data_IF_179019857076
#
_entry.id   IF_179019857076
#
_cell.length_a   1.000
_cell.length_b   1.000
_cell.length_c   1.000
_cell.angle_alpha   90.00
_cell.angle_beta   90.00
_cell.angle_gamma   90.00
#
_symmetry.space_group_name_H-M   'P 1'
#
loop_
_entity.id
_entity.type
_entity.pdbx_description
1 polymer ?
#
# COMPACT_ATOMS: atom_id res chain seq x y z
N UNK A 1 -8.54 -15.51 73.89
CA UNK A 1 -8.77 -14.51 72.80
C UNK A 1 -7.51 -14.27 72.03
N UNK A 2 -6.62 -15.03 71.37
CA UNK A 2 -5.44 -14.62 70.67
C UNK A 2 -5.23 -15.56 69.44
N UNK A 3 -6.22 -16.33 68.96
CA UNK A 3 -6.13 -16.85 67.21
C UNK A 3 -7.13 -16.29 66.33
N UNK A 4 -7.38 -14.68 66.42
CA UNK A 4 -7.18 -13.92 65.28
C UNK A 4 -6.02 -13.54 64.85
N UNK A 5 -5.16 -13.05 65.48
CA UNK A 5 -3.90 -12.02 64.80
C UNK A 5 -3.19 -13.24 63.61
N UNK A 6 -3.02 -14.55 64.55
CA UNK A 6 -2.15 -15.29 63.70
C UNK A 6 -2.91 -15.65 62.05
N UNK A 7 -3.98 -15.26 62.01
CA UNK A 7 -4.81 -16.25 60.34
C UNK A 7 -4.49 -14.42 59.51
N UNK A 8 -4.32 -13.38 59.85
CA UNK A 8 -4.41 -12.36 59.30
C UNK A 8 -2.71 -12.55 58.52
N UNK A 9 -2.03 -12.58 59.33
CA UNK A 9 -0.62 -13.07 58.51
C UNK A 9 -0.45 -13.96 57.41
N UNK A 10 -1.17 -14.88 57.70
CA UNK A 10 -1.23 -16.24 56.55
C UNK A 10 -1.83 -15.57 54.97
N UNK A 11 -2.50 -14.57 55.57
CA UNK A 11 -3.61 -14.13 54.44
C UNK A 11 -2.58 -13.06 53.39
N UNK A 12 -1.83 -12.73 54.19
CA UNK A 12 -0.88 -11.15 53.63
C UNK A 12 -0.07 -11.96 53.07
N UNK A 13 0.54 -13.47 52.97
CA UNK A 13 1.80 -14.28 52.39
C UNK A 13 1.27 -14.66 50.95
N UNK A 14 -0.38 -15.26 51.34
CA UNK A 14 -0.83 -15.61 49.90
C UNK A 14 -1.23 -14.56 48.81
N UNK A 15 -1.58 -13.48 49.79
CA UNK A 15 -2.14 -12.27 48.40
C UNK A 15 -0.95 -11.85 47.89
N UNK A 16 0.29 -11.88 48.42
CA UNK A 16 1.55 -11.41 47.31
C UNK A 16 1.88 -12.27 46.21
N UNK A 17 1.64 -13.91 46.37
CA UNK A 17 2.16 -14.62 45.90
C UNK A 17 0.99 -14.69 44.71
N UNK A 18 -0.16 -14.10 44.41
CA UNK A 18 -1.19 -14.38 43.73
C UNK A 18 -1.12 -12.89 42.81
N UNK A 19 -0.75 -11.83 43.14
CA UNK A 19 -0.48 -10.76 42.63
C UNK A 19 0.60 -10.37 41.78
N UNK A 20 2.00 -11.59 42.09
CA UNK A 20 2.99 -11.00 41.13
C UNK A 20 2.89 -11.97 39.99
N UNK A 21 2.22 -13.41 39.93
CA UNK A 21 1.50 -14.13 38.64
C UNK A 21 0.65 -13.27 37.55
N UNK A 22 -0.11 -12.22 37.75
CA UNK A 22 -0.59 -11.64 36.65
C UNK A 22 -0.58 -10.38 35.45
N UNK A 23 1.10 -9.70 36.24
CA UNK A 23 2.08 -9.03 35.53
C UNK A 23 3.01 -9.78 34.07
N UNK A 24 2.68 -10.55 34.04
CA UNK A 24 3.12 -11.28 33.00
C UNK A 24 2.88 -11.54 31.68
N UNK A 25 2.02 -11.01 31.26
CA UNK A 25 1.30 -10.81 30.01
C UNK A 25 2.04 -9.50 28.67
N UNK A 26 2.96 -9.84 27.76
CA UNK A 26 3.16 -8.72 26.88
C UNK A 26 1.91 -8.80 26.18
N UNK A 27 1.68 -7.54 25.75
CA UNK A 27 0.91 -6.88 25.20
C UNK A 27 0.76 -7.32 23.49
N UNK A 28 0.87 -8.25 23.20
CA UNK A 28 0.66 -8.43 21.66
C UNK A 28 0.20 -7.51 20.66
N UNK A 29 1.36 -6.68 20.37
CA UNK A 29 0.72 -5.35 19.24
C UNK A 29 -0.18 -5.98 18.48
N UNK A 30 -0.84 -5.51 17.72
CA UNK A 30 -1.32 -5.82 16.69
C UNK A 30 -0.61 -5.11 15.90
N UNK A 31 -0.08 -5.90 14.95
CA UNK A 31 1.34 -5.35 13.95
C UNK A 31 0.34 -4.89 12.99
N UNK A 32 0.45 -3.83 12.71
CA UNK A 32 -0.53 -3.13 11.80
C UNK A 32 0.31 -3.56 10.59
N UNK A 33 -0.04 -3.87 9.00
CA UNK A 33 0.61 -3.97 7.96
C UNK A 33 1.91 -3.06 7.92
N UNK A 34 2.72 -3.67 7.39
CA UNK A 34 3.88 -2.70 7.17
C UNK A 34 3.73 -2.21 6.04
N UNK A 35 5.01 -0.98 5.73
CA UNK A 35 4.08 -0.03 4.81
C UNK A 35 4.46 -0.82 3.35
N UNK A 36 5.48 -1.48 3.28
CA UNK A 36 6.00 -2.78 1.81
C UNK A 36 4.80 -3.69 2.06
N UNK A 37 3.64 -4.36 3.20
CA UNK A 37 3.00 -5.35 2.71
C UNK A 37 1.39 -4.61 2.59
N UNK A 38 1.19 -3.02 2.30
CA UNK A 38 0.46 -2.34 2.34
C UNK A 38 0.50 -1.77 0.39
N UNK A 39 1.62 -1.83 0.13
CA UNK A 39 2.54 -1.43 -1.42
C UNK A 39 2.22 -2.60 -1.94
N UNK A 40 2.37 -4.02 -1.40
CA UNK A 40 2.47 -5.20 -1.89
C UNK A 40 0.78 -5.75 -1.94
N UNK A 41 -0.09 -5.15 -1.58
CA UNK A 41 -1.77 -5.42 -1.68
C UNK A 41 -2.11 -4.55 -2.30
N UNK A 42 -1.72 -3.13 -2.63
CA UNK A 42 -2.22 -1.92 -3.68
C UNK A 42 -1.95 -2.36 -5.33
N UNK A 43 -0.33 -3.11 -5.01
CA UNK A 43 0.33 -3.61 -6.35
C UNK A 43 -0.98 -4.44 -6.77
N UNK A 44 -1.65 -5.13 -6.21
CA UNK A 44 -2.41 -6.70 -6.73
C UNK A 44 -3.54 -6.07 -6.70
N UNK A 45 -4.44 -5.15 -6.09
CA UNK A 45 -5.51 -5.31 -6.13
C UNK A 45 -6.16 -3.37 -7.11
N UNK A 46 -5.38 -2.89 -7.96
CA UNK A 46 -5.49 -1.61 -8.80
C UNK A 46 -7.05 -1.88 -9.29
N UNK A 47 -7.27 -3.19 -9.97
CA UNK A 47 -8.63 -2.94 -10.66
C UNK A 47 -9.37 -3.10 -10.27
N UNK A 48 -9.42 -3.66 -8.81
CA UNK A 48 -10.65 -3.95 -7.97
C UNK A 48 -10.88 -3.20 -7.24
N UNK A 49 -9.81 -2.28 -6.46
CA UNK A 49 -10.22 -0.84 -6.10
C UNK A 49 -11.17 0.23 -6.92
N UNK A 50 -10.35 0.27 -8.23
CA UNK A 50 -10.99 1.53 -9.04
C UNK A 50 -12.94 1.27 -8.72
N UNK A 51 -13.24 -0.54 -8.52
CA UNK A 51 -14.44 -0.84 -9.31
C UNK A 51 -15.29 -0.65 -7.93
N UNK A 52 -14.34 -0.91 -6.56
CA UNK A 52 -15.09 -1.38 -5.36
C UNK A 52 -15.34 -0.07 -4.20
N UNK A 53 -13.95 0.81 -4.99
CA UNK A 53 -13.45 1.78 -3.57
C UNK A 53 -12.91 3.03 -4.26
N UNK A 54 -13.48 3.26 -5.43
CA UNK A 54 -13.11 4.26 -6.01
C UNK A 54 -13.14 5.96 -5.39
N UNK A 55 -14.05 6.18 -4.20
CA UNK A 55 -14.36 6.98 -3.06
C UNK A 55 -13.18 7.08 -1.78
N UNK A 56 -12.60 6.14 -1.54
CA UNK A 56 -11.59 6.25 -0.47
C UNK A 56 -10.02 6.85 -1.43
N UNK A 57 -9.06 7.05 -0.21
CA UNK A 57 -8.29 7.55 -0.94
C UNK A 57 -7.32 6.48 -1.48
N UNK A 58 -6.24 6.46 -2.27
CA UNK A 58 -5.57 4.83 -2.19
C UNK A 58 -4.50 4.94 -1.39
N UNK A 59 -4.13 4.06 -0.24
CA UNK A 59 -3.47 4.59 0.69
C UNK A 59 -4.15 4.33 2.05
N UNK A 60 -2.77 3.70 2.97
CA UNK A 60 -3.16 3.51 4.75
C UNK A 60 -4.26 2.48 4.42
N UNK A 61 -4.49 2.51 6.00
CA UNK A 61 -5.77 2.17 6.56
C UNK A 61 -7.14 2.19 5.89
N UNK A 62 -7.74 3.24 5.28
CA UNK A 62 -9.07 3.22 4.65
C UNK A 62 -9.13 2.28 3.68
N UNK A 63 -7.90 2.48 2.76
CA UNK A 63 -7.83 1.34 1.55
C UNK A 63 -8.18 0.14 1.99
N UNK A 64 -6.97 -0.05 3.05
CA UNK A 64 -7.48 -1.61 3.25
C UNK A 64 -8.58 -1.92 3.63
N UNK A 65 -9.61 -0.68 4.74
CA UNK A 65 -10.62 -1.36 5.12
C UNK A 65 -11.99 -1.60 4.00
N UNK A 66 -11.80 -0.77 2.95
CA UNK A 66 -12.84 -0.57 1.51
C UNK A 66 -12.14 -2.06 1.46
N UNK A 67 -11.17 -2.74 1.39
CA UNK A 67 -11.15 -3.84 0.27
C UNK A 67 -11.34 -4.92 1.17
N UNK A 68 -11.20 -5.03 2.35
CA UNK A 68 -11.63 -6.12 3.42
C UNK A 68 -13.26 -5.76 3.22
N UNK A 69 -14.00 -5.01 3.52
CA UNK A 69 -15.18 -4.92 3.47
C UNK A 69 -15.64 -5.23 2.03
N UNK A 70 -14.68 -5.37 0.88
CA UNK A 70 -15.16 -6.08 -0.43
C UNK A 70 -14.55 -7.36 -0.46
N UNK A 71 -14.09 -8.10 0.26
CA UNK A 71 -13.05 -8.82 0.18
C UNK A 71 -13.96 -10.37 -0.86
N UNK A 72 -15.23 -10.37 -0.50
CA UNK A 72 -15.48 -11.72 -1.37
C UNK A 72 -16.19 -11.22 -2.95
N UNK A 73 -16.37 -9.69 -3.24
CA UNK A 73 -16.21 -9.40 -4.80
C UNK A 73 -14.93 -9.14 -5.18
N UNK A 74 -14.04 -9.44 -4.78
CA UNK A 74 -12.46 -8.58 -5.56
C UNK A 74 -11.93 -9.95 -6.28
N UNK A 75 -11.27 -9.47 -7.07
CA UNK A 75 -10.69 -10.97 -7.63
C UNK A 75 -9.57 -11.80 -6.76
N UNK A 76 -9.36 -12.82 -7.23
CA UNK A 76 -9.15 -14.20 -6.31
C UNK A 76 -7.46 -13.61 -5.77
N UNK A 77 -6.49 -12.99 -6.85
CA UNK A 77 -5.18 -12.27 -6.90
C UNK A 77 -5.33 -11.36 -5.54
N UNK A 78 -6.23 -10.60 -5.86
CA UNK A 78 -6.41 -9.11 -4.91
C UNK A 78 -7.18 -10.17 -3.32
N UNK A 79 -7.81 -10.54 -3.29
CA UNK A 79 -8.15 -11.06 -2.12
C UNK A 79 -6.95 -12.20 -1.11
N UNK A 80 -6.53 -12.67 -2.21
CA UNK A 80 -4.89 -13.70 -1.23
C UNK A 80 -4.41 -12.75 -0.77
N UNK A 81 -3.85 -11.43 -1.80
CA UNK A 81 -3.23 -10.22 -0.90
C UNK A 81 -3.70 -9.78 0.46
N UNK A 82 -5.01 -9.72 0.39
CA UNK A 82 -5.22 -9.25 1.19
C UNK A 82 -6.15 -9.86 2.54
N UNK A 83 -5.88 -11.26 2.36
CA UNK A 83 -5.92 -12.70 3.29
C UNK A 83 -4.72 -12.45 4.47
N UNK A 84 -3.77 -12.34 3.32
CA UNK A 84 -1.98 -12.69 3.61
C UNK A 84 -1.94 -11.92 4.79
N UNK A 85 -2.50 -10.49 4.61
CA UNK A 85 -2.10 -9.38 5.41
C UNK A 85 -3.25 -9.41 6.87
N UNK A 86 -4.15 -9.92 6.51
CA UNK A 86 -5.54 -10.06 7.72
C UNK A 86 -4.96 -11.35 8.83
N UNK A 87 -3.98 -12.12 8.53
CA UNK A 87 -4.01 -13.56 9.13
C UNK A 87 -2.51 -14.17 9.55
N UNK A 88 -1.63 -12.88 9.74
CA UNK A 88 -0.53 -13.35 10.41
C UNK A 88 -0.31 -14.04 11.10
N UNK A 89 -0.26 -14.86 11.49
CA UNK A 89 1.16 -15.87 11.98
C UNK A 89 2.29 -15.62 11.43
N UNK A 90 2.91 -14.93 11.98
CA UNK A 90 4.48 -14.30 11.62
C UNK A 90 4.88 -15.94 11.02
N UNK A 91 5.75 -15.96 10.06
CA UNK A 91 6.84 -16.48 9.74
C UNK A 91 7.49 -16.68 7.88
N UNK A 92 8.10 -16.19 7.34
CA UNK A 92 9.35 -16.32 6.21
C UNK A 92 9.33 -15.97 5.07
N UNK A 93 9.61 -15.04 4.37
CA UNK A 93 9.56 -15.33 2.78
C UNK A 93 10.08 -16.56 1.93
N UNK A 94 9.13 -17.08 0.98
CA UNK A 94 9.96 -18.51 0.25
C UNK A 94 10.75 -17.45 -0.57
N UNK A 95 12.42 -17.73 -0.25
CA UNK A 95 13.12 -17.74 -1.61
C UNK A 95 12.70 -18.95 -2.38
N UNK A 96 12.75 -18.49 -3.69
CA UNK A 96 11.91 -19.41 -4.40
C UNK A 96 12.37 -21.05 -4.70
N UNK A 97 11.21 -21.97 -4.97
CA UNK A 97 11.81 -22.87 -5.61
C UNK A 97 10.25 -23.63 -6.06
N UNK A 98 9.97 -23.95 -7.69
CA UNK A 98 9.30 -23.91 -8.14
C UNK A 98 9.10 -25.84 -7.68
N UNK A 99 7.64 -26.63 -8.02
CA UNK A 99 7.89 -27.52 -8.73
C UNK A 99 6.26 -28.06 -9.01
N UNK A 100 6.32 -27.81 -10.48
CA UNK A 100 5.01 -27.84 -11.14
C UNK A 100 4.79 -29.48 -11.61
N UNK A 101 3.26 -29.80 -11.64
CA UNK A 101 2.59 -30.58 -11.95
C UNK A 101 1.53 -31.90 -11.71
N UNK A 102 0.44 -31.49 -11.89
CA UNK A 102 -0.20 -31.85 -13.00
C UNK A 102 -1.76 -32.35 -12.82
N UNK A 103 -2.59 -32.32 -13.85
CA UNK A 103 -2.77 -31.93 -15.30
C UNK A 103 -4.42 -32.01 -15.62
N UNK A 104 -4.46 -31.59 -16.90
CA UNK A 104 -5.50 -32.12 -17.91
C UNK A 104 -6.62 -31.08 -18.60
N UNK A 105 -6.98 -30.17 -19.69
CA UNK A 105 -6.10 -30.34 -21.02
C UNK A 105 -7.30 -29.27 -21.57
N UNK A 106 -6.88 -28.52 -22.80
CA UNK A 106 -5.72 -28.70 -23.74
C UNK A 106 -5.79 -27.16 -24.72
N UNK A 107 -4.77 -27.36 -25.20
CA UNK A 107 -4.15 -26.95 -26.64
C UNK A 107 -5.13 -25.62 -26.78
N UNK A 108 -4.59 -24.55 -27.47
CA UNK A 108 -3.48 -24.07 -28.04
C UNK A 108 -3.40 -23.16 -29.13
N UNK A 109 -2.53 -22.42 -28.99
CA UNK A 109 -1.88 -21.66 -30.29
C UNK A 109 -0.94 -20.05 -29.65
N UNK A 110 0.49 -20.74 -30.05
CA UNK A 110 1.11 -19.56 -29.69
C UNK A 110 1.90 -18.97 -30.91
N UNK A 111 2.44 -17.76 -30.74
CA UNK A 111 3.58 -17.06 -31.19
C UNK A 111 4.09 -16.01 -30.66
N UNK A 112 4.87 -15.43 -28.88
CA UNK A 112 5.72 -15.91 -29.65
C UNK A 112 6.83 -14.93 -29.54
N UNK A 113 7.46 -14.08 -28.23
CA UNK A 113 8.68 -13.55 -27.81
C UNK A 113 8.52 -12.77 -26.95
N UNK A 114 9.38 -13.38 -25.91
CA UNK A 114 9.83 -13.07 -24.53
C UNK A 114 10.87 -12.45 -25.05
N UNK A 115 11.45 -11.42 -24.13
CA UNK A 115 12.85 -11.47 -23.78
C UNK A 115 12.84 -10.35 -22.41
N UNK A 116 13.40 -11.28 -21.51
CA UNK A 116 13.99 -10.02 -20.30
C UNK A 116 13.08 -9.36 -19.55
N UNK A 117 12.58 -9.76 -17.90
CA UNK A 117 12.46 -8.88 -16.96
C UNK A 117 14.25 -8.76 -16.72
N UNK A 118 14.34 -7.65 -16.62
CA UNK A 118 15.53 -7.10 -15.76
C UNK A 118 14.92 -6.21 -14.60
N UNK A 119 14.43 -6.43 -13.56
CA UNK A 119 15.03 -5.64 -12.23
C UNK A 119 16.38 -5.75 -12.31
N UNK A 120 16.39 -4.13 -11.94
CA UNK A 120 17.34 -3.94 -10.65
C UNK A 120 16.43 -3.42 -9.56
N UNK A 121 16.66 -4.36 -8.18
CA UNK A 121 16.36 -3.72 -7.17
C UNK A 121 17.22 -2.33 -7.02
N UNK A 122 16.58 -1.61 -5.74
CA UNK A 122 17.45 -0.93 -5.29
C UNK A 122 18.42 0.31 -5.66
N UNK A 123 17.58 1.64 -6.44
CA UNK A 123 18.07 3.14 -6.17
C UNK A 123 16.37 3.73 -6.32
N UNK A 124 15.35 4.10 -5.86
CA UNK A 124 14.89 5.17 -6.03
C UNK A 124 15.98 6.59 -5.33
N UNK A 125 16.90 7.05 -6.42
CA UNK A 125 17.49 8.50 -6.03
C UNK A 125 16.52 9.38 -5.36
N UNK A 126 16.84 10.11 -5.02
CA UNK A 126 15.61 11.18 -3.91
C UNK A 126 14.35 11.49 -5.57
N UNK A 127 13.55 11.38 -5.36
CA UNK A 127 12.30 12.01 -6.22
C UNK A 127 13.00 13.74 -5.89
N UNK A 128 13.53 13.98 -7.31
CA UNK A 128 14.31 15.63 -7.00
C UNK A 128 13.10 16.30 -6.88
N UNK A 129 13.14 17.03 -5.54
CA UNK A 129 12.50 17.59 -4.74
C UNK A 129 11.56 17.89 -5.38
N UNK A 130 9.85 17.11 -5.10
CA UNK A 130 8.83 17.30 -5.69
C UNK A 130 7.78 16.10 -4.98
N UNK A 131 7.44 16.31 -4.06
CA UNK A 131 6.63 15.89 -3.23
C UNK A 131 5.78 15.29 -4.17
N UNK A 132 5.05 13.90 -3.68
CA UNK A 132 4.09 13.74 -4.58
C UNK A 132 2.65 14.51 -4.13
N UNK A 133 2.46 15.11 -3.37
CA UNK A 133 1.45 15.96 -3.04
C UNK A 133 1.45 17.34 -3.88
N UNK A 134 2.96 17.99 -4.48
CA UNK A 134 3.60 19.04 -5.54
C UNK A 134 2.66 18.94 -6.82
N UNK A 135 3.00 17.05 -7.09
CA UNK A 135 2.61 16.81 -8.65
C UNK A 135 1.42 16.73 -8.47
N UNK A 136 0.38 15.92 -7.88
CA UNK A 136 -0.85 16.43 -7.57
C UNK A 136 -1.69 17.45 -7.72
N UNK A 137 -1.16 18.97 -6.85
CA UNK A 137 -2.07 20.07 -6.98
C UNK A 137 -1.29 20.95 -8.61
N UNK A 138 -0.10 20.33 -9.27
CA UNK A 138 0.36 21.25 -10.65
C UNK A 138 -1.39 20.20 -11.78
N UNK A 139 -1.12 19.37 -11.54
CA UNK A 139 -1.83 18.41 -12.59
C UNK A 139 -3.53 18.60 -12.17
N UNK A 140 -4.35 19.07 -10.89
CA UNK A 140 -4.99 19.71 -10.91
C UNK A 140 -5.67 21.10 -11.49
N UNK A 141 -4.17 21.56 -11.54
CA UNK A 141 -4.26 23.23 -11.79
C UNK A 141 -4.13 23.44 -13.41
N UNK A 142 -2.91 22.34 -13.94
CA UNK A 142 -2.72 22.45 -15.63
C UNK A 142 -4.26 21.43 -16.09
N UNK A 143 -4.94 20.55 -15.36
CA UNK A 143 -5.90 20.06 -16.36
C UNK A 143 -6.58 20.61 -17.28
N UNK A 144 -7.02 21.66 -17.48
CA UNK A 144 -7.52 22.46 -18.21
C UNK A 144 -6.95 22.57 -19.96
N UNK A 145 -5.61 23.39 -19.29
CA UNK A 145 -5.00 23.44 -20.27
C UNK A 145 -4.22 22.45 -20.66
N UNK A 146 -3.51 21.10 -20.29
CA UNK A 146 -3.82 20.06 -20.40
C UNK A 146 -4.30 19.35 -21.76
N UNK A 147 -5.85 19.71 -21.25
CA UNK A 147 -6.77 19.12 -22.46
C UNK A 147 -7.05 19.60 -23.22
N UNK A 148 -6.54 20.98 -23.85
CA UNK A 148 -6.65 21.79 -24.77
C UNK A 148 -5.15 21.81 -25.72
N UNK A 149 -4.42 21.87 -25.23
CA UNK A 149 -2.68 21.54 -25.60
C UNK A 149 -2.22 20.88 -25.79
N UNK A 150 -1.84 19.83 -25.07
CA UNK A 150 -1.83 18.76 -24.98
C UNK A 150 -2.13 17.20 -24.98
N UNK A 151 -3.13 17.08 -26.04
CA UNK A 151 -3.99 16.11 -26.04
C UNK A 151 -3.01 14.98 -27.10
N UNK A 152 -3.27 14.01 -26.24
CA UNK A 152 -2.68 12.78 -26.47
C UNK A 152 -1.10 12.57 -26.36
N UNK A 153 -0.61 13.63 -25.44
CA UNK A 153 0.54 13.22 -24.57
C UNK A 153 0.17 12.01 -23.65
N UNK A 154 1.64 10.93 -23.84
CA UNK A 154 1.25 9.83 -23.42
C UNK A 154 1.77 10.42 -21.42
N UNK A 155 1.14 9.66 -20.58
CA UNK A 155 0.77 10.19 -19.29
C UNK A 155 1.83 9.62 -18.82
N UNK A 156 3.20 9.85 -18.07
CA UNK A 156 4.18 9.49 -17.28
C UNK A 156 5.13 10.06 -17.60
N UNK A 157 6.33 9.51 -17.09
CA UNK A 157 7.50 9.58 -17.61
C UNK A 157 8.48 11.54 -17.37
N UNK A 158 7.22 12.27 -17.42
CA UNK A 158 7.68 13.78 -17.23
C UNK A 158 6.99 14.37 -18.72
N UNK A 159 6.25 13.20 -19.70
CA UNK A 159 5.82 14.06 -20.78
C UNK A 159 5.09 15.38 -20.55
N UNK A 160 4.33 15.18 -19.75
CA UNK A 160 2.86 15.85 -19.51
C UNK A 160 3.64 17.13 -19.09
N UNK A 161 4.69 17.54 -18.21
CA UNK A 161 5.45 18.59 -17.84
C UNK A 161 6.08 19.06 -18.93
N UNK A 162 6.52 18.32 -19.58
CA UNK A 162 7.58 19.08 -21.33
C UNK A 162 6.43 19.58 -21.91
N UNK A 163 5.01 19.03 -22.76
CA UNK A 163 4.24 19.35 -23.50
C UNK A 163 3.85 20.94 -22.95
N UNK A 164 3.30 21.26 -21.63
CA UNK A 164 3.11 22.06 -20.83
C UNK A 164 4.19 23.33 -20.88
N UNK A 165 4.95 23.20 -20.93
CA UNK A 165 6.88 24.20 -20.88
C UNK A 165 6.41 24.35 -22.41
N UNK A 166 6.10 23.91 -23.04
CA UNK A 166 5.89 24.00 -24.67
C UNK A 166 5.15 25.14 -25.34
N UNK A 167 3.82 24.91 -24.04
CA UNK A 167 2.62 25.85 -24.47
C UNK A 167 2.48 26.96 -23.19
N UNK A 168 3.85 27.14 -22.71
CA UNK A 168 3.82 27.88 -21.35
C UNK A 168 2.89 29.25 -21.93
N UNK A 169 3.28 29.90 -22.61
CA UNK A 169 2.38 31.38 -23.29
C UNK A 169 0.86 31.28 -23.35
N UNK A 170 0.30 29.53 -23.70
CA UNK A 170 -1.01 30.07 -24.28
C UNK A 170 -1.98 29.48 -22.39
N UNK A 171 -0.69 28.93 -20.98
CA UNK A 171 -1.31 28.09 -20.74
C UNK A 171 -2.34 29.21 -19.32
N UNK A 172 -3.74 28.54 -19.13
CA UNK A 172 -4.50 29.60 -17.89
C UNK A 172 -3.42 30.10 -16.97
N UNK A 173 -3.24 31.05 -16.08
CA UNK A 173 -2.57 32.21 -15.12
C UNK A 173 -2.51 31.18 -13.96
N UNK A 174 -3.11 30.28 -13.43
CA UNK A 174 -2.84 29.11 -12.79
C UNK A 174 -2.53 28.38 -12.23
N UNK A 175 -2.34 27.53 -13.96
CA UNK A 175 -1.56 27.04 -14.57
C UNK A 175 -0.08 27.03 -14.66
N UNK A 176 0.01 28.68 -14.97
CA UNK A 176 1.69 28.96 -14.83
C UNK A 176 1.85 29.22 -13.24
N UNK A 177 1.32 29.47 -12.64
CA UNK A 177 1.74 30.09 -11.42
C UNK A 177 1.98 28.52 -10.46
N UNK A 178 1.32 27.05 -10.60
CA UNK A 178 1.82 25.63 -10.75
C UNK A 178 2.78 25.56 -11.30
N UNK A 179 3.32 25.59 -12.33
CA UNK A 179 4.37 25.12 -13.40
C UNK A 179 5.55 26.05 -13.15
N UNK A 180 5.66 27.27 -12.65
CA UNK A 180 6.86 28.46 -12.06
C UNK A 180 8.35 27.48 -11.47
N UNK A 181 7.64 27.04 -10.51
CA UNK A 181 8.95 26.15 -9.68
C UNK A 181 9.54 25.38 -10.92
N UNK A 182 8.87 24.73 -11.91
CA UNK A 182 9.68 23.71 -12.94
C UNK A 182 10.79 24.04 -14.15
N UNK A 183 10.27 25.89 -14.17
CA UNK A 183 10.84 26.43 -15.43
C UNK A 183 11.74 27.27 -14.74
N UNK A 184 12.18 26.93 -13.72
CA UNK A 184 13.42 27.61 -12.95
C UNK A 184 14.74 26.31 -13.64
#
# INVERSE_FOLDING_TARGET
MSRPILHFLEIAASAAVAVILVFAIPPAMAQAPSKAQQSAIRSACPSDYKTYCASVPPGGMPALNCLQQNAAKLSDACRTAVQAVGGSTAATPPAASGKSGAATTGTGKTTGAATTNKAPAAAAPPAGDMAPREAGLIRQACRRDFRTHCRGVPIGGGNVIACLRENAASLSPGCKSALAPLMQ
#
